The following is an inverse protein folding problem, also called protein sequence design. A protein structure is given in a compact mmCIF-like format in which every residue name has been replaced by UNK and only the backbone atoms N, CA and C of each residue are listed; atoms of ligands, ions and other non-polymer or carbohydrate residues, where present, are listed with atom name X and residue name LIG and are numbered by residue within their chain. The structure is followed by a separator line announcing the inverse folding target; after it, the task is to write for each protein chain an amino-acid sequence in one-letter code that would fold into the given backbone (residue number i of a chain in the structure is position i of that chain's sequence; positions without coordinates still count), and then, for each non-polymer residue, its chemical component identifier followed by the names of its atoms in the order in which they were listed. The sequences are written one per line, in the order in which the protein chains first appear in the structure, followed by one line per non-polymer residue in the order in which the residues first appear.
data_IF_134645039289
#
_entry.id   IF_134645039289
#
_cell.length_a   1.000
_cell.length_b   1.000
_cell.length_c   1.000
_cell.angle_alpha   90.00
_cell.angle_beta   90.00
_cell.angle_gamma   90.00
#
_symmetry.space_group_name_H-M   'P 1'
#
loop_
_entity.id
_entity.type
_entity.pdbx_description
1 polymer ?
#
# COMPACT_ATOMS: atom_id res chain seq x y z
N UNK A 1 41.51 10.02 3.11
CA UNK A 1 40.37 9.18 4.17
C UNK A 1 39.24 9.52 3.74
N UNK A 2 38.62 8.25 3.62
CA UNK A 2 37.35 8.49 2.33
C UNK A 2 36.09 7.01 3.02
N UNK A 3 36.55 6.10 4.27
CA UNK A 3 35.58 5.51 4.97
C UNK A 3 34.80 5.53 6.17
N UNK A 4 34.33 6.82 6.66
CA UNK A 4 33.23 6.48 7.64
C UNK A 4 32.27 7.16 8.06
N UNK A 5 31.48 7.13 6.94
CA UNK A 5 30.06 8.17 6.43
C UNK A 5 29.08 7.29 6.01
N UNK A 6 29.48 6.21 5.53
CA UNK A 6 27.81 4.96 4.70
C UNK A 6 27.55 4.32 5.92
N UNK A 7 28.07 3.99 6.80
CA UNK A 7 27.31 2.71 7.60
C UNK A 7 25.67 2.84 7.96
N UNK A 8 25.59 4.02 8.51
CA UNK A 8 24.31 4.53 9.21
C UNK A 8 23.41 4.95 8.02
N UNK A 9 23.75 5.49 6.43
CA UNK A 9 22.95 5.72 5.73
C UNK A 9 21.87 4.83 4.66
N UNK A 10 22.77 3.31 5.23
CA UNK A 10 22.43 2.09 4.43
C UNK A 10 21.50 1.25 4.83
N UNK A 11 21.36 1.25 6.00
CA UNK A 11 20.37 0.36 6.73
C UNK A 11 18.97 0.81 6.84
N UNK A 12 18.31 2.04 6.69
CA UNK A 12 16.86 2.41 6.55
C UNK A 12 16.37 2.26 5.28
N UNK A 13 17.45 2.41 4.03
CA UNK A 13 17.16 1.81 2.74
C UNK A 13 16.68 0.35 2.63
N UNK A 14 17.20 -0.49 3.83
CA UNK A 14 17.21 -1.80 3.67
C UNK A 14 15.49 -2.52 3.90
N UNK A 15 15.17 -1.86 5.21
CA UNK A 15 14.17 -2.50 5.33
C UNK A 15 12.87 -1.27 4.65
N UNK A 16 13.07 -0.49 4.30
CA UNK A 16 12.00 0.36 3.25
C UNK A 16 12.08 -0.75 2.31
N UNK A 17 13.29 -1.26 1.44
CA UNK A 17 13.06 -2.17 0.14
C UNK A 17 12.39 -3.43 0.54
N UNK A 18 12.71 -3.85 1.57
CA UNK A 18 11.89 -5.14 2.19
C UNK A 18 9.98 -4.76 2.39
N UNK A 19 10.14 -3.48 2.95
CA UNK A 19 8.66 -3.47 2.47
C UNK A 19 7.92 -3.19 1.28
N UNK A 20 8.82 -2.94 0.75
CA UNK A 20 8.38 -2.18 -1.11
C UNK A 20 8.38 -3.57 -1.68
N UNK A 21 9.11 -4.57 -1.39
CA UNK A 21 9.27 -5.63 -2.08
C UNK A 21 8.46 -6.47 -1.93
N UNK A 22 7.89 -6.88 -0.43
CA UNK A 22 6.78 -7.57 0.38
C UNK A 22 5.21 -6.80 -0.85
N UNK A 23 5.23 -5.34 -0.51
CA UNK A 23 4.28 -5.05 -0.77
C UNK A 23 3.68 -5.04 -2.35
N UNK A 24 4.84 -5.41 -3.10
CA UNK A 24 4.97 -5.15 -4.79
C UNK A 24 4.42 -6.80 -4.70
N UNK A 25 4.86 -8.00 -4.28
CA UNK A 25 4.38 -8.85 -4.53
C UNK A 25 2.97 -9.80 -3.80
N UNK A 26 2.94 -8.96 -2.56
CA UNK A 26 1.26 -8.93 -2.11
C UNK A 26 0.32 -8.21 -3.35
N UNK A 27 0.84 -7.37 -3.85
CA UNK A 27 -0.34 -6.66 -4.80
C UNK A 27 -0.31 -7.40 -6.27
N UNK A 28 1.04 -8.12 -6.52
CA UNK A 28 0.87 -8.76 -7.70
C UNK A 28 0.10 -9.95 -8.07
N UNK A 29 0.07 -10.46 -6.56
CA UNK A 29 -0.74 -12.08 -6.61
C UNK A 29 -2.21 -11.62 -6.20
N UNK A 30 -2.62 -10.73 -5.35
CA UNK A 30 -3.69 -10.27 -4.88
C UNK A 30 -4.82 -9.32 -5.63
N UNK A 31 -4.07 -8.48 -5.95
CA UNK A 31 -4.97 -6.84 -7.04
C UNK A 31 -5.77 -7.47 -8.10
N UNK A 32 -5.06 -8.50 -8.86
CA UNK A 32 -5.60 -9.19 -9.95
C UNK A 32 -7.05 -9.69 -9.62
N UNK A 33 -7.51 -11.04 -8.56
CA UNK A 33 -8.63 -11.07 -7.85
C UNK A 33 -9.45 -10.43 -6.74
N UNK A 34 -8.93 -9.34 -6.36
CA UNK A 34 -9.37 -8.41 -5.73
C UNK A 34 -9.99 -7.16 -7.09
N UNK A 35 -9.38 -7.15 -7.65
CA UNK A 35 -10.30 -5.92 -8.74
C UNK A 35 -11.42 -6.76 -9.30
N UNK A 36 -11.29 -7.96 -9.82
CA UNK A 36 -12.37 -9.20 -10.40
C UNK A 36 -13.46 -9.00 -9.61
N UNK A 37 -13.64 -8.90 -7.98
CA UNK A 37 -14.23 -9.28 -6.85
C UNK A 37 -15.03 -7.65 -6.58
N UNK A 38 -14.63 -6.91 -6.81
CA UNK A 38 -14.76 -5.24 -6.39
C UNK A 38 -15.27 -4.76 -7.97
N UNK A 39 -14.72 -4.93 -9.24
CA UNK A 39 -15.34 -4.51 -10.17
C UNK A 39 -16.74 -5.65 -11.13
N UNK A 40 -16.61 -6.73 -10.58
CA UNK A 40 -17.42 -7.53 -11.28
C UNK A 40 -18.23 -7.84 -10.42
N UNK A 41 -17.88 -8.79 -9.32
CA UNK A 41 -19.00 -9.44 -8.42
C UNK A 41 -19.50 -8.80 -7.61
N UNK A 42 -19.37 -8.15 -7.03
CA UNK A 42 -20.01 -7.06 -5.78
C UNK A 42 -20.96 -6.15 -7.09
N UNK A 43 -20.80 -5.72 -8.07
CA UNK A 43 -21.85 -4.55 -8.99
C UNK A 43 -22.76 -5.90 -9.64
N UNK A 44 -22.26 -6.91 -9.88
CA UNK A 44 -23.51 -8.12 -10.84
C UNK A 44 -23.46 -9.23 -10.12
N UNK A 45 -23.41 -9.37 -8.83
CA UNK A 45 -23.66 -9.93 -8.02
C UNK A 45 -25.08 -10.22 -6.94
N UNK A 46 -25.64 -11.01 -6.76
CA UNK A 46 -26.76 -11.45 -5.89
C UNK A 46 -26.86 -10.73 -4.48
N UNK A 47 -27.60 -10.24 -4.03
CA UNK A 47 -27.61 -10.00 -2.70
C UNK A 47 -26.91 -10.84 -1.56
N UNK A 48 -27.63 -12.04 -1.78
CA UNK A 48 -27.01 -13.36 -0.85
C UNK A 48 -25.13 -13.02 -1.24
N UNK A 49 -24.55 -13.17 -2.29
CA UNK A 49 -23.32 -13.35 -2.44
C UNK A 49 -22.47 -11.66 -1.79
N UNK A 50 -23.36 -10.40 -2.11
CA UNK A 50 -22.64 -9.53 -0.98
C UNK A 50 -22.77 -9.52 0.28
N UNK A 51 -23.36 -9.80 0.75
CA UNK A 51 -23.89 -10.63 2.21
C UNK A 51 -22.69 -11.33 2.77
N UNK A 52 -22.46 -12.30 1.61
CA UNK A 52 -21.30 -13.06 2.51
C UNK A 52 -19.89 -12.45 2.48
N UNK A 53 -19.77 -11.64 1.50
CA UNK A 53 -18.84 -10.75 0.98
C UNK A 53 -18.43 -9.78 2.22
N UNK A 54 -19.39 -9.13 2.68
CA UNK A 54 -19.59 -8.25 3.47
C UNK A 54 -19.21 -8.81 5.13
N UNK A 55 -19.90 -9.94 5.03
CA UNK A 55 -19.62 -10.94 6.06
C UNK A 55 -17.94 -11.88 6.39
N UNK A 56 -17.32 -11.68 5.77
CA UNK A 56 -16.10 -12.41 5.10
C UNK A 56 -15.00 -11.10 5.42
N UNK A 57 -15.74 -10.05 5.13
CA UNK A 57 -14.55 -8.79 5.29
C UNK A 57 -14.78 -8.38 6.55
N UNK A 58 -15.60 -8.52 7.39
CA UNK A 58 -16.12 -8.14 8.72
C UNK A 58 -15.06 -8.91 9.60
N UNK A 59 -14.60 -10.11 9.17
CA UNK A 59 -13.62 -11.12 10.40
C UNK A 59 -12.46 -10.36 10.11
N UNK A 60 -11.66 -10.60 11.67
CA UNK A 60 -10.58 -9.70 11.82
C UNK A 60 -9.47 -10.51 10.56
N UNK A 61 -9.60 -11.62 10.51
CA UNK A 61 -8.68 -11.71 9.28
C UNK A 61 -9.04 -10.63 7.95
N UNK A 62 -10.49 -10.80 7.90
CA UNK A 62 -11.24 -9.99 6.81
C UNK A 62 -10.15 -8.54 7.13
N UNK A 63 -10.37 -8.10 8.01
CA UNK A 63 -9.97 -6.59 8.07
C UNK A 63 -8.32 -6.26 7.80
N UNK A 64 -7.58 -7.32 8.69
CA UNK A 64 -6.37 -7.42 8.00
C UNK A 64 -5.95 -7.31 7.01
N UNK A 65 -6.59 -8.17 5.92
CA UNK A 65 -6.64 -8.53 4.94
C UNK A 65 -6.90 -7.27 4.04
N UNK A 66 -7.82 -6.65 4.15
CA UNK A 66 -8.17 -5.03 3.38
C UNK A 66 -6.84 -4.26 4.06
N UNK A 67 -6.57 -3.99 5.26
CA UNK A 67 -5.55 -3.23 5.72
C UNK A 67 -4.51 -3.45 4.96
N UNK A 68 -3.74 -4.53 4.35
CA UNK A 68 -2.61 -4.97 4.16
C UNK A 68 -3.12 -4.44 2.48
N UNK A 69 -4.11 -5.25 2.05
CA UNK A 69 -4.11 -4.67 0.56
C UNK A 69 -4.31 -3.39 0.30
N UNK A 70 -4.37 -2.33 1.32
CA UNK A 70 -4.74 -0.67 0.82
C UNK A 70 -3.40 -0.23 1.18
N UNK A 71 -2.75 -0.35 2.25
CA UNK A 71 -1.42 0.05 2.27
C UNK A 71 -0.17 -0.91 1.75
N UNK A 72 0.02 -1.82 1.45
CA UNK A 72 0.63 -2.65 0.99
C UNK A 72 1.61 -1.60 -0.58
N UNK A 73 0.37 -1.64 -2.04
CA UNK A 73 0.52 -1.27 -2.82
C UNK A 73 0.63 0.47 -3.47
N UNK A 74 0.31 1.06 -2.14
CA UNK A 74 0.64 2.39 -1.93
C UNK A 74 2.08 2.68 -1.31
N UNK A 75 2.68 1.87 -0.58
CA UNK A 75 3.66 1.99 -0.22
C UNK A 75 4.78 1.71 -1.37
N UNK A 76 4.22 0.57 -2.36
CA UNK A 76 5.10 0.38 -3.42
C UNK A 76 5.18 1.35 -4.13
N UNK A 77 3.74 1.91 -4.48
CA UNK A 77 3.90 2.70 -6.00
C UNK A 77 4.25 4.21 -6.08
N UNK A 78 3.98 4.71 -4.24
CA UNK A 78 4.71 6.04 -4.60
C UNK A 78 5.78 6.30 -4.53
N UNK A 79 6.74 5.71 -4.31
CA UNK A 79 8.53 6.07 -4.69
C UNK A 79 9.03 5.73 -6.11
N UNK A 80 8.04 4.57 -6.94
CA UNK A 80 8.03 4.80 -8.34
C UNK A 80 7.67 5.64 -8.93
N UNK A 81 6.52 6.16 -8.52
CA UNK A 81 6.04 7.53 -8.97
C UNK A 81 7.09 8.87 -8.72
N UNK A 82 7.46 8.80 -7.90
CA UNK A 82 8.62 10.23 -7.47
C UNK A 82 9.83 9.76 -8.68
N UNK A 83 10.13 8.27 -8.42
CA UNK A 83 11.25 8.28 -9.62
C UNK A 83 11.41 8.51 -11.02
N UNK A 84 9.66 8.33 -11.62
CA UNK A 84 9.66 8.52 -12.68
C UNK A 84 9.59 10.27 -13.10
N UNK A 85 8.91 10.95 -12.07
CA UNK A 85 8.73 12.56 -12.06
C UNK A 85 10.12 13.14 -12.49
N UNK A 86 10.81 12.55 -11.67
CA UNK A 86 12.50 12.82 -11.42
C UNK A 86 12.81 12.47 -13.06
N UNK A 87 12.89 11.61 -13.85
CA UNK A 87 12.99 11.08 -15.02
C UNK A 87 12.23 12.17 -15.93
N UNK A 88 11.08 13.01 -15.63
CA UNK A 88 10.60 13.93 -16.56
C UNK A 88 11.03 15.29 -16.27
N UNK A 89 12.25 15.42 -15.14
CA UNK A 89 12.74 16.70 -14.61
C UNK A 89 12.06 17.90 -13.95
N UNK A 90 10.81 17.22 -13.25
CA UNK A 90 10.26 17.84 -12.62
C UNK A 90 10.68 17.37 -11.31
N UNK A 91 10.65 18.63 -10.51
CA UNK A 91 11.63 18.73 -9.09
C UNK A 91 11.04 18.52 -7.88
N UNK A 92 10.31 18.16 -7.46
CA UNK A 92 9.35 18.50 -6.20
C UNK A 92 10.70 18.70 -5.27
N UNK A 93 10.56 19.96 -4.56
CA UNK A 93 11.31 19.98 -3.53
C UNK A 93 10.57 19.28 -2.39
N UNK A 94 11.85 18.58 -1.72
CA UNK A 94 11.89 17.35 -0.74
C UNK A 94 10.49 16.50 -1.04
N UNK A 95 9.96 15.74 -2.14
CA UNK A 95 9.56 14.92 -3.16
C UNK A 95 9.78 13.36 -1.53
N UNK A 96 10.69 13.01 -1.63
CA UNK A 96 11.01 11.68 -0.71
C UNK A 96 10.43 11.85 0.35
N UNK A 97 10.61 13.04 1.18
CA UNK A 97 9.71 13.12 2.74
C UNK A 97 8.46 12.91 2.52
N UNK A 98 7.32 13.96 1.56
CA UNK A 98 6.43 14.23 1.40
C UNK A 98 5.61 12.57 0.50
N UNK A 99 6.39 12.24 0.05
CA UNK A 99 5.31 10.44 -0.20
C UNK A 99 5.60 9.72 0.87
N UNK A 100 6.68 9.77 1.92
CA UNK A 100 6.68 8.75 2.99
C UNK A 100 5.71 9.37 3.96
N UNK A 101 5.67 10.94 3.53
CA UNK A 101 4.26 11.37 4.80
C UNK A 101 2.94 11.23 4.23
N UNK A 102 2.79 11.19 3.04
CA UNK A 102 1.50 10.77 2.19
C UNK A 102 1.33 9.14 2.20
N UNK A 103 1.86 8.45 1.93
CA UNK A 103 2.44 6.66 2.41
C UNK A 103 1.69 6.55 4.27
N UNK A 104 2.27 7.47 4.79
CA UNK A 104 2.00 6.86 6.52
C UNK A 104 0.60 7.49 7.19
N UNK A 105 0.45 8.91 6.20
CA UNK A 105 -1.26 9.01 6.75
C UNK A 105 -2.21 8.51 5.67
N UNK A 106 -1.88 8.10 4.65
CA UNK A 106 -2.84 7.04 3.74
C UNK A 106 -3.02 5.49 4.57
N UNK A 107 -2.56 4.83 5.31
CA UNK A 107 -2.43 3.96 6.33
C UNK A 107 -2.95 4.00 7.23
N UNK A 108 -2.49 5.09 8.33
CA UNK A 108 -3.33 6.04 9.23
C UNK A 108 -4.87 5.58 8.71
N UNK A 109 -5.22 6.50 8.15
CA UNK A 109 -6.76 6.80 7.72
C UNK A 109 -6.87 5.25 7.18
N UNK A 110 -6.22 4.14 6.45
CA UNK A 110 -7.14 3.01 6.47
C UNK A 110 -7.26 2.36 7.71
N UNK A 111 -6.47 2.48 8.55
CA UNK A 111 -6.28 1.49 10.05
C UNK A 111 -7.71 2.05 10.84
N UNK A 112 -8.10 3.62 10.13
CA UNK A 112 -9.09 4.32 11.18
C UNK A 112 -10.14 3.80 10.28
N UNK A 113 -10.59 3.40 9.21
CA UNK A 113 -11.87 3.56 8.72
C UNK A 113 -12.19 1.90 8.83
N UNK A 114 -10.91 1.17 9.08
CA UNK A 114 -11.36 -0.84 9.45
C UNK A 114 -11.49 -0.84 10.68
N UNK A 115 -11.09 -0.11 11.94
CA UNK A 115 -10.84 -0.47 13.15
C UNK A 115 -11.51 0.47 13.93
N UNK A 116 -12.06 1.88 13.77
CA UNK A 116 -12.45 2.47 14.76
C UNK A 116 -14.22 3.21 14.16
N UNK A 117 -14.35 2.86 12.55
CA UNK A 117 -15.57 3.36 11.81
C UNK A 117 -16.65 1.89 11.52
N UNK A 118 -16.18 0.99 11.94
CA UNK A 118 -16.97 -0.43 11.74
C UNK A 118 -17.39 -0.66 12.92
#
# INVERSE_FOLDING_TARGET
MKNQQSENKQSNSTVARGLFILGGTWAAIFSPIVIIIMAYIIPFGNALSRSYILKLVNTDLGRVFLLLMISLPIWFGLPKILTILNKFKIYPKRGKLLIYALALAWTAHAIFILFVRV
#
